data_IF_358136198660
#
_entry.id   IF_358136198660
#
_cell.length_a   1.000
_cell.length_b   1.000
_cell.length_c   1.000
_cell.angle_alpha   90.00
_cell.angle_beta   90.00
_cell.angle_gamma   90.00
#
_symmetry.space_group_name_H-M   'P 1'
#
loop_
_entity.id
_entity.type
_entity.pdbx_description
1 polymer ?
#
# COMPACT_ATOMS: atom_id res chain seq x y z
N UNK A 1 20.00 -0.38 50.15
CA UNK A 1 19.00 -1.27 49.33
C UNK A 1 18.67 -0.12 48.45
N UNK A 2 19.59 -0.60 47.08
CA UNK A 2 19.34 0.07 45.80
C UNK A 2 17.97 -0.38 44.96
N UNK A 3 17.63 0.15 44.89
CA UNK A 3 15.78 -0.09 43.56
C UNK A 3 16.51 0.94 41.94
N UNK A 4 16.65 -0.53 41.39
CA UNK A 4 17.01 -0.20 40.04
C UNK A 4 15.64 -0.06 39.51
N UNK A 5 14.89 1.18 38.79
CA UNK A 5 14.28 1.80 38.37
C UNK A 5 14.74 1.23 36.56
N UNK A 6 14.23 0.05 35.72
CA UNK A 6 14.30 -0.27 34.44
C UNK A 6 13.66 0.34 34.06
N UNK A 7 13.59 1.46 32.90
CA UNK A 7 13.43 2.66 31.97
C UNK A 7 12.70 1.45 30.39
N UNK A 8 11.44 1.43 30.94
CA UNK A 8 10.96 0.27 29.94
C UNK A 8 10.65 1.52 28.29
N UNK A 9 12.02 1.46 27.63
CA UNK A 9 11.19 2.86 26.43
C UNK A 9 10.53 1.94 25.33
N UNK A 10 9.40 2.14 25.41
CA UNK A 10 8.86 2.11 24.56
C UNK A 10 8.91 2.75 23.43
N UNK A 11 9.47 1.79 22.32
CA UNK A 11 9.90 2.15 21.03
C UNK A 11 8.09 2.21 20.34
N UNK A 12 7.79 3.16 20.48
CA UNK A 12 6.55 3.02 19.27
C UNK A 12 6.81 3.32 17.67
N UNK A 13 7.26 2.00 16.84
CA UNK A 13 6.88 2.03 15.66
C UNK A 13 5.78 2.74 15.04
N UNK A 14 6.02 3.87 15.00
CA UNK A 14 4.88 4.55 13.80
C UNK A 14 5.90 4.44 12.38
N UNK A 15 5.07 2.82 12.14
CA UNK A 15 5.24 2.48 10.78
C UNK A 15 4.84 3.09 9.53
N UNK A 16 5.32 4.09 9.21
CA UNK A 16 4.79 4.99 7.73
C UNK A 16 5.68 4.84 6.50
N UNK A 17 5.51 3.64 5.90
CA UNK A 17 5.93 3.16 4.86
C UNK A 17 5.68 4.07 3.36
N UNK A 18 6.68 4.49 2.80
CA UNK A 18 6.39 5.70 1.66
C UNK A 18 6.21 4.08 0.23
N UNK A 19 5.50 3.71 0.44
CA UNK A 19 5.21 2.87 -1.00
C UNK A 19 3.74 3.16 -1.67
N UNK A 20 3.86 2.53 -3.08
CA UNK A 20 2.69 2.79 -3.95
C UNK A 20 2.56 1.68 -4.54
N UNK A 21 1.35 0.60 -4.87
CA UNK A 21 1.45 0.07 -5.97
C UNK A 21 0.47 0.18 -7.30
N UNK A 22 2.11 0.58 -8.05
CA UNK A 22 2.22 0.58 -9.64
C UNK A 22 1.46 -0.44 -10.53
N UNK A 23 1.59 -1.91 -10.03
CA UNK A 23 1.09 -2.63 -10.89
C UNK A 23 0.60 -3.91 -10.38
N UNK A 24 -0.76 -4.78 -10.53
CA UNK A 24 -1.31 -5.60 -10.43
C UNK A 24 -1.83 -6.36 -11.62
N UNK A 25 -0.82 -7.63 -11.48
CA UNK A 25 -0.72 -8.79 -12.37
C UNK A 25 -1.65 -9.52 -12.35
N UNK A 26 -2.19 -9.62 -13.20
CA UNK A 26 -3.77 -10.85 -13.54
C UNK A 26 -3.36 -12.00 -13.80
N UNK A 27 -3.71 -13.04 -13.77
CA UNK A 27 -3.68 -14.48 -14.22
C UNK A 27 -4.78 -14.25 -15.27
N UNK A 28 -5.42 -13.65 -15.60
CA UNK A 28 -5.95 -13.12 -17.21
C UNK A 28 -5.42 -12.60 -18.06
N UNK A 29 -3.79 -12.13 -17.84
CA UNK A 29 -3.47 -11.58 -18.95
C UNK A 29 -3.76 -10.12 -18.50
N UNK A 30 -4.68 -9.35 -17.50
CA UNK A 30 -5.03 -7.79 -17.26
C UNK A 30 -3.78 -7.10 -16.11
N UNK A 31 -3.02 -6.27 -16.95
CA UNK A 31 -2.65 -5.59 -15.38
C UNK A 31 -3.08 -4.49 -15.65
N UNK A 32 -2.96 -4.15 -14.18
CA UNK A 32 -3.76 -2.50 -13.57
C UNK A 32 -3.18 -1.97 -12.82
N UNK A 33 -3.47 -0.28 -12.49
CA UNK A 33 -3.00 -0.25 -11.24
C UNK A 33 -3.38 -0.17 -9.97
N UNK A 34 -3.24 0.51 -8.82
CA UNK A 34 -3.99 0.47 -7.21
C UNK A 34 -5.13 1.41 -7.45
N UNK A 35 -5.88 1.46 -6.94
CA UNK A 35 -7.16 2.64 -6.93
C UNK A 35 -5.91 3.83 -6.57
N UNK A 36 -6.52 4.94 -7.20
CA UNK A 36 -6.38 6.37 -7.14
C UNK A 36 -5.27 6.66 -8.14
N UNK A 37 -3.95 5.80 -8.35
CA UNK A 37 -2.87 5.85 -8.88
C UNK A 37 -3.04 6.25 -10.52
N UNK A 38 -2.52 6.99 -10.87
CA UNK A 38 -1.83 7.69 -12.23
C UNK A 38 -0.95 6.76 -12.88
N UNK A 39 -0.73 6.23 -13.88
CA UNK A 39 0.34 5.75 -14.95
C UNK A 39 0.95 6.59 -14.91
N UNK A 40 0.71 7.80 -15.32
CA UNK A 40 1.10 9.19 -15.91
C UNK A 40 2.47 9.69 -14.94
N UNK A 41 2.13 9.17 -13.51
CA UNK A 41 3.11 9.88 -12.37
C UNK A 41 4.35 9.14 -12.26
N UNK A 42 5.06 10.25 -12.96
CA UNK A 42 6.77 9.51 -12.74
C UNK A 42 7.26 9.44 -11.92
N UNK A 43 7.79 8.20 -11.74
CA UNK A 43 8.23 7.39 -10.48
C UNK A 43 9.87 7.22 -10.30
N UNK A 44 10.95 8.01 -11.12
CA UNK A 44 12.34 8.62 -11.02
C UNK A 44 12.79 9.40 -10.01
N UNK A 45 12.19 9.62 -9.02
CA UNK A 45 12.13 10.43 -8.00
C UNK A 45 11.73 10.48 -6.81
N UNK A 46 12.23 10.96 -5.64
CA UNK A 46 11.65 11.03 -3.99
C UNK A 46 11.16 12.24 -3.38
N UNK A 47 10.65 13.17 -5.06
CA UNK A 47 9.99 14.64 -4.23
C UNK A 47 8.51 14.43 -4.19
N UNK A 48 7.56 15.14 -3.61
CA UNK A 48 6.50 14.97 -3.72
C UNK A 48 5.54 15.35 -5.01
N UNK A 49 6.28 16.06 -5.19
CA UNK A 49 5.64 16.67 -6.64
C UNK A 49 7.50 16.51 -8.12
N UNK A 50 7.33 16.11 -8.75
CA UNK A 50 5.90 15.34 -9.53
C UNK A 50 5.91 13.88 -8.93
N UNK A 51 6.71 13.31 -8.48
CA UNK A 51 6.89 11.86 -8.38
C UNK A 51 5.57 10.92 -7.61
N UNK A 52 4.65 11.81 -6.32
CA UNK A 52 3.89 11.07 -5.65
C UNK A 52 2.68 12.02 -5.18
N UNK A 53 2.32 12.44 -6.03
CA UNK A 53 0.83 13.18 -6.32
C UNK A 53 -0.10 12.12 -6.17
N UNK A 54 -0.04 11.00 -6.87
CA UNK A 54 -1.03 10.24 -6.82
C UNK A 54 -1.00 9.12 -5.65
N UNK A 55 0.07 9.02 -4.85
CA UNK A 55 0.34 7.68 -3.72
C UNK A 55 -0.71 8.06 -2.90
N UNK A 56 -1.59 6.90 -2.63
CA UNK A 56 -2.48 7.44 -1.36
C UNK A 56 -2.17 7.32 0.10
N UNK A 57 -2.69 7.89 0.83
CA UNK A 57 -2.14 8.54 1.68
C UNK A 57 -3.45 8.17 2.91
N UNK A 58 -3.35 6.70 3.53
CA UNK A 58 -4.28 6.48 4.34
C UNK A 58 -4.28 6.81 6.01
N UNK A 59 -4.76 7.51 6.89
CA UNK A 59 -4.54 7.93 8.28
C UNK A 59 -6.05 7.87 9.26
N UNK A 60 -5.90 6.88 10.12
CA UNK A 60 -7.17 6.76 10.88
C UNK A 60 -7.55 8.40 11.38
N UNK A 61 -7.13 9.26 11.62
CA UNK A 61 -7.65 10.49 12.11
C UNK A 61 -8.27 11.00 11.00
N UNK A 62 -8.01 10.38 9.48
CA UNK A 62 -8.86 11.22 8.52
C UNK A 62 -10.20 9.92 8.45
N UNK A 63 -10.10 8.99 8.50
CA UNK A 63 -11.56 8.10 8.49
C UNK A 63 -12.39 8.25 9.66
N UNK A 64 -11.80 8.26 10.86
CA UNK A 64 -12.46 8.77 11.87
C UNK A 64 -13.59 10.03 12.19
N UNK A 65 -12.90 10.73 11.41
CA UNK A 65 -13.15 11.76 11.34
C UNK A 65 -14.29 12.19 10.03
N UNK A 66 -14.56 11.57 9.27
CA UNK A 66 -15.59 11.21 8.16
C UNK A 66 -14.91 12.08 6.93
N UNK A 67 -13.86 12.43 7.15
CA UNK A 67 -13.31 13.00 6.22
C UNK A 67 -12.57 12.56 4.90
N UNK A 68 -12.41 11.34 4.91
CA UNK A 68 -12.20 10.19 3.36
C UNK A 68 -12.76 8.85 4.05
N UNK A 69 -13.13 8.12 3.40
CA UNK A 69 -12.91 6.43 3.52
C UNK A 69 -11.94 5.82 4.16
N UNK A 70 -12.25 4.20 4.01
CA UNK A 70 -11.30 3.96 4.49
C UNK A 70 -9.99 3.39 3.69
N UNK A 71 -10.26 3.61 2.54
CA UNK A 71 -9.08 3.91 1.40
C UNK A 71 -8.38 4.45 1.17
N UNK A 72 -8.49 5.56 1.93
CA UNK A 72 -7.89 7.55 2.23
C UNK A 72 -8.21 8.04 0.93
N UNK A 73 -6.84 8.73 0.57
CA UNK A 73 -6.82 9.93 -0.87
C UNK A 73 -5.94 9.95 -1.29
N UNK A 74 -5.89 10.62 -2.42
CA UNK A 74 -4.23 10.92 -3.15
C UNK A 74 -4.25 12.45 -3.22
N UNK A 75 -3.19 13.26 -3.10
CA UNK A 75 -2.79 14.94 -3.10
C UNK A 75 -3.09 15.30 -4.48
N UNK A 76 -3.55 14.25 -5.76
CA UNK A 76 -3.88 15.03 -6.70
C UNK A 76 -5.33 14.84 -6.66
N UNK A 77 -6.23 13.82 -6.85
CA UNK A 77 -7.33 13.59 -7.11
C UNK A 77 -8.46 13.45 -5.40
N UNK A 78 -7.94 13.60 -4.57
CA UNK A 78 -8.48 13.59 -2.81
C UNK A 78 -9.16 12.61 -2.83
N UNK A 79 -10.22 12.27 -2.22
CA UNK A 79 -10.43 11.14 -1.03
C UNK A 79 -11.27 10.30 -2.00
N UNK A 80 -10.60 8.61 -1.94
CA UNK A 80 -10.80 8.10 -3.13
C UNK A 80 -11.99 7.28 -3.27
N UNK A 81 -13.11 7.77 -3.95
CA UNK A 81 -14.53 7.12 -4.59
C UNK A 81 -14.55 5.26 -4.74
N UNK A 82 -14.14 4.80 -4.02
CA UNK A 82 -14.14 3.30 -4.16
C UNK A 82 -15.46 2.48 -4.98
N UNK A 83 -16.56 3.64 -5.22
CA UNK A 83 -18.07 2.77 -6.15
C UNK A 83 -17.32 3.48 -7.65
N UNK A 84 -16.24 4.39 -7.60
CA UNK A 84 -16.27 4.76 -8.97
C UNK A 84 -14.87 4.16 -9.28
N UNK A 85 -14.17 3.86 -8.44
CA UNK A 85 -12.64 3.16 -8.61
C UNK A 85 -13.32 1.16 -9.05
N UNK A 86 -14.48 0.49 -8.84
CA UNK A 86 -14.70 -0.31 -8.93
C UNK A 86 -15.40 -0.35 -10.17
N UNK A 87 -16.22 0.86 -10.52
CA UNK A 87 -17.21 0.75 -11.65
C UNK A 87 -16.02 1.11 -12.88
N UNK A 88 -14.79 1.81 -12.46
CA UNK A 88 -13.90 2.00 -13.54
C UNK A 88 -13.15 0.83 -14.02
N UNK A 89 -12.58 -0.22 -12.99
CA UNK A 89 -12.04 -1.77 -13.10
C UNK A 89 -12.86 -2.44 -13.17
N UNK A 90 -14.37 -3.02 -12.98
CA UNK A 90 -15.60 -3.44 -13.90
C UNK A 90 -15.50 -2.79 -15.60
N UNK A 91 -15.08 -1.82 -15.93
CA UNK A 91 -15.29 -1.51 -17.65
C UNK A 91 -13.85 -1.66 -17.83
N UNK A 92 -12.83 -1.29 -17.09
CA UNK A 92 -11.60 -1.91 -17.61
C UNK A 92 -11.01 -3.31 -17.77
N UNK A 93 -11.24 -3.93 -17.05
CA UNK A 93 -11.17 -5.54 -16.85
C UNK A 93 -10.31 -5.25 -15.40
N UNK A 94 -10.39 -6.24 -14.72
CA UNK A 94 -9.87 -6.39 -13.51
C UNK A 94 -9.06 -7.74 -13.21
N UNK A 95 -7.77 -7.55 -12.90
CA UNK A 95 -6.80 -8.20 -12.86
C UNK A 95 -7.04 -9.22 -11.86
N UNK A 96 -7.47 -10.83 -12.26
CA UNK A 96 -7.23 -12.15 -11.38
C UNK A 96 -6.27 -12.08 -10.50
N UNK A 97 -7.14 -12.87 -9.54
CA UNK A 97 -6.09 -13.85 -8.49
C UNK A 97 -5.35 -14.73 -9.25
N UNK A 98 -4.09 -15.56 -9.21
CA UNK A 98 -3.67 -17.15 -9.62
C UNK A 98 -4.85 -18.29 -9.05
N UNK A 99 -4.91 -19.42 -9.45
CA UNK A 99 -5.38 -20.65 -9.51
C UNK A 99 -5.24 -20.93 -7.95
N UNK A 100 -3.78 -20.32 -7.48
CA UNK A 100 -3.98 -20.71 -6.13
C UNK A 100 -4.52 -19.43 -5.14
N UNK A 101 -5.23 -18.49 -5.81
CA UNK A 101 -5.46 -17.30 -5.17
C UNK A 101 -4.26 -16.38 -4.62
N UNK A 102 -3.09 -16.64 -5.05
CA UNK A 102 -2.44 -15.52 -5.03
C UNK A 102 -2.30 -14.11 -6.34
N UNK A 103 -2.73 -12.93 -5.61
CA UNK A 103 -2.28 -11.89 -6.25
C UNK A 103 -0.72 -10.88 -6.04
N UNK A 104 -0.22 -10.71 -7.15
CA UNK A 104 1.04 -9.99 -7.80
C UNK A 104 0.92 -9.13 -8.18
N UNK A 105 1.52 -8.17 -7.34
CA UNK A 105 1.99 -6.94 -7.09
C UNK A 105 3.43 -5.83 -7.22
N UNK A 106 3.21 -5.34 -7.91
CA UNK A 106 4.53 -4.38 -7.68
C UNK A 106 4.65 -2.81 -7.35
N UNK A 107 5.77 -3.29 -5.72
CA UNK A 107 5.30 -2.20 -4.82
C UNK A 107 6.36 -0.99 -5.03
N UNK A 108 5.91 -0.04 -5.92
CA UNK A 108 7.34 1.11 -5.86
C UNK A 108 7.31 1.70 -4.72
N UNK A 109 8.42 1.40 -4.08
CA UNK A 109 9.16 2.09 -2.97
C UNK A 109 10.26 3.83 -3.24
N UNK A 110 9.38 4.86 -2.68
CA UNK A 110 9.35 5.75 -2.86
C UNK A 110 11.24 6.16 -2.26
N UNK A 111 11.22 6.53 -1.32
CA UNK A 111 12.67 6.41 -0.37
C UNK A 111 12.93 5.56 0.35
N UNK A 112 13.46 6.24 1.54
CA UNK A 112 14.34 5.19 2.16
C UNK A 112 13.22 4.55 3.27
N UNK A 113 12.28 5.20 4.15
CA UNK A 113 11.58 5.18 4.69
C UNK A 113 10.27 4.09 4.42
N UNK A 114 10.32 3.46 3.26
CA UNK A 114 9.31 2.78 2.61
C UNK A 114 9.47 1.22 2.62
N UNK A 115 10.61 0.81 2.83
CA UNK A 115 11.06 -0.31 3.80
C UNK A 115 9.87 -1.56 4.03
N UNK A 116 10.01 -2.47 4.01
CA UNK A 116 9.16 -3.14 4.66
C UNK A 116 9.92 -3.70 5.85
N UNK A 117 9.65 -5.37 6.29
CA UNK A 117 7.80 -5.81 5.50
C UNK A 117 6.70 -5.36 5.30
N UNK A 118 5.81 -5.26 4.55
CA UNK A 118 4.39 -5.05 4.69
C UNK A 118 3.61 -6.25 5.25
N UNK A 119 2.41 -5.58 6.02
CA UNK A 119 1.36 -6.15 6.05
C UNK A 119 0.51 -6.18 5.22
N UNK A 120 -0.74 -6.80 5.03
CA UNK A 120 -1.94 -6.46 4.11
C UNK A 120 -3.22 -7.44 4.41
N UNK A 121 -3.82 -6.12 4.28
CA UNK A 121 -5.18 -6.59 4.78
C UNK A 121 -6.38 -6.64 3.07
N UNK A 122 -7.30 -7.29 2.79
CA UNK A 122 -8.07 -7.47 1.84
C UNK A 122 -9.60 -7.26 2.67
N UNK A 123 -10.17 -6.60 1.66
CA UNK A 123 -11.69 -5.99 1.31
C UNK A 123 -12.17 -6.79 0.23
N UNK A 124 -13.42 -7.96 0.49
CA UNK A 124 -14.30 -7.93 -0.88
C UNK A 124 -15.20 -6.90 -0.96
N UNK A 125 -15.69 -6.32 -0.22
CA UNK A 125 -16.74 -5.31 -0.16
C UNK A 125 -16.71 -3.44 0.12
N UNK A 126 -15.32 -3.35 -1.05
CA UNK A 126 -15.44 -2.16 -1.49
C UNK A 126 -14.62 -1.08 -0.45
N UNK A 127 -14.08 -2.13 1.10
CA UNK A 127 -13.37 -0.80 2.56
C UNK A 127 -14.06 -0.86 3.66
N UNK A 128 -15.32 -2.02 3.70
CA UNK A 128 -16.14 -1.62 5.16
C UNK A 128 -15.85 -3.10 5.51
N UNK A 129 -15.17 -3.91 4.81
CA UNK A 129 -14.95 -5.08 5.59
C UNK A 129 -13.25 -5.37 5.32
N UNK A 130 -12.49 -5.56 6.55
CA UNK A 130 -10.60 -6.01 6.21
C UNK A 130 -10.47 -7.22 6.77
N UNK A 131 -10.50 -8.39 5.53
CA UNK A 131 -9.59 -9.42 6.46
C UNK A 131 -7.71 -10.04 6.11
N UNK A 132 -7.17 -9.69 6.92
CA UNK A 132 -5.96 -10.31 7.04
C UNK A 132 -5.37 -11.22 5.97
N UNK A 133 -4.76 -10.82 5.36
CA UNK A 133 -4.31 -11.60 4.11
C UNK A 133 -2.25 -12.08 4.43
N UNK A 134 -2.37 -13.30 3.59
CA UNK A 134 -1.12 -13.76 4.11
C UNK A 134 -0.08 -13.45 2.79
N UNK A 135 0.93 -11.97 2.96
CA UNK A 135 2.08 -11.90 2.39
C UNK A 135 2.50 -13.20 2.22
N UNK A 136 2.48 -13.13 0.79
CA UNK A 136 3.88 -14.58 0.15
C UNK A 136 5.09 -14.58 0.01
N UNK A 137 5.03 -12.93 -0.69
CA UNK A 137 6.29 -12.34 -1.40
C UNK A 137 6.60 -11.04 -0.79
N UNK A 138 7.75 -10.30 0.18
CA UNK A 138 7.66 -8.75 0.56
C UNK A 138 8.44 -8.35 0.20
N UNK A 139 8.37 -6.66 0.38
CA UNK A 139 9.71 -5.90 0.22
C UNK A 139 10.63 -6.09 1.65
N UNK A 140 11.65 -6.57 0.92
CA UNK A 140 13.08 -6.44 1.68
C UNK A 140 12.40 -4.99 2.84
N UNK A 141 12.90 -5.58 4.43
CA UNK A 141 12.93 -5.13 5.46
C UNK A 141 14.78 -4.86 5.64
N UNK A 142 14.93 -3.82 6.27
CA UNK A 142 16.44 -3.17 6.60
C UNK A 142 16.40 -2.75 8.46
N UNK A 143 17.46 -2.41 8.28
CA UNK A 143 17.73 -2.26 9.79
C UNK A 143 17.15 -0.79 9.50
N UNK A 144 16.68 -0.65 11.56
CA UNK A 144 15.57 -0.10 11.62
C UNK A 144 14.63 0.68 11.37
N UNK A 145 14.08 -0.68 10.18
CA UNK A 145 12.96 0.10 8.63
C UNK A 145 13.52 0.95 7.77
N UNK A 146 14.68 1.06 7.50
CA UNK A 146 14.88 2.20 6.36
C UNK A 146 16.12 1.74 5.52
N UNK A 147 15.78 1.75 4.40
CA UNK A 147 16.53 0.97 3.32
C UNK A 147 17.11 1.80 2.68
N UNK A 148 18.00 1.20 1.62
CA UNK A 148 19.06 2.11 0.92
C UNK A 148 18.27 2.64 -0.45
N UNK A 149 17.24 1.85 -0.92
CA UNK A 149 16.54 2.26 -2.12
C UNK A 149 16.06 3.77 -2.15
N UNK A 150 15.98 4.12 -3.36
CA UNK A 150 15.42 5.21 -3.68
C UNK A 150 14.89 5.64 -5.30
N UNK A 151 13.65 5.42 -5.25
CA UNK A 151 12.34 5.34 -6.44
C UNK A 151 12.58 3.60 -7.13
N UNK A 152 12.45 2.60 -6.15
CA UNK A 152 12.41 1.37 -6.75
C UNK A 152 11.77 0.41 -6.34
N UNK A 153 11.19 -0.69 -7.30
CA UNK A 153 10.16 -1.62 -7.71
C UNK A 153 10.62 -2.95 -6.58
N UNK A 154 9.58 -3.50 -6.18
CA UNK A 154 9.73 -4.24 -5.38
C UNK A 154 8.37 -5.37 -5.71
N UNK A 155 8.89 -6.55 -5.84
CA UNK A 155 7.41 -7.67 -6.00
C UNK A 155 7.01 -7.31 -4.83
N UNK A 156 5.54 -7.54 -4.58
CA UNK A 156 4.87 -7.86 -3.55
C UNK A 156 3.74 -8.76 -3.70
N UNK A 157 3.51 -9.78 -3.06
CA UNK A 157 2.67 -10.69 -3.75
C UNK A 157 1.82 -11.61 -1.93
N UNK A 158 0.44 -11.64 -2.03
CA UNK A 158 -0.18 -11.42 -1.36
C UNK A 158 -1.66 -12.62 -1.08
N UNK A 159 -2.06 -13.56 -0.79
CA UNK A 159 -2.79 -14.89 -0.71
C UNK A 159 -4.03 -14.73 -0.36
N UNK A 160 -4.76 -14.46 -1.04
CA UNK A 160 -6.25 -14.19 -0.67
C UNK A 160 -6.68 -14.71 0.30
N UNK A 161 -7.64 -14.33 1.59
CA UNK A 161 -8.10 -14.98 2.85
C UNK A 161 -8.93 -15.86 2.32
N UNK A 162 -9.03 -16.81 2.95
CA UNK A 162 -10.02 -18.11 2.85
C UNK A 162 -11.53 -18.43 3.11
#
# INVERSE_FOLDING_TARGET
MYTRILYLSALVSLVAAHGTIVAIKGANGITAAGMGIDPETPRDGTRAKPFQQDTSVIRDREIESGKVGACGRTSQKGAIDMAAEMEAAASNGIPSATASGEIQMTLHQVNQDGAGPYTCDISADGGNTFQTAKVTKNVPGAFLGLSTATAEDFPLNVQMPA
#
